data_IF_832465996659
#
_entry.id   IF_832465996659
#
_cell.length_a   1.000
_cell.length_b   1.000
_cell.length_c   1.000
_cell.angle_alpha   90.00
_cell.angle_beta   90.00
_cell.angle_gamma   90.00
#
_symmetry.space_group_name_H-M   'P 1'
#
loop_
_entity.id
_entity.type
_entity.pdbx_description
1 polymer ?
#
# COMPACT_ATOMS: atom_id res chain seq x y z
N UNK A 1 0.36 17.14 -2.49
CA UNK A 1 0.40 15.40 -2.40
C UNK A 1 -0.32 14.19 -3.05
N UNK A 2 -0.45 13.16 -3.93
CA UNK A 2 -1.18 12.78 -3.97
C UNK A 2 -1.28 11.32 -3.01
N UNK A 3 -1.99 10.63 -2.52
CA UNK A 3 -1.88 9.48 -1.26
C UNK A 3 -3.18 8.62 -1.99
N UNK A 4 -2.46 7.62 -2.07
CA UNK A 4 -3.24 6.35 -2.80
C UNK A 4 -3.48 5.02 -1.71
N UNK A 5 -4.54 4.69 -0.98
CA UNK A 5 -4.71 3.56 -0.47
C UNK A 5 -5.59 2.69 -0.95
N UNK A 6 -4.82 1.44 -0.95
CA UNK A 6 -5.13 0.10 -1.56
C UNK A 6 -4.81 -0.81 -0.41
N UNK A 7 -5.87 -2.42 -1.13
CA UNK A 7 -5.98 -3.61 -0.76
C UNK A 7 -5.94 -4.52 -2.06
N UNK A 8 -4.88 -5.19 -1.31
CA UNK A 8 -4.82 -6.10 -2.49
C UNK A 8 -5.92 -7.57 -2.21
N UNK A 9 -6.69 -7.58 -2.36
CA UNK A 9 -7.81 -9.01 -2.55
C UNK A 9 -7.67 -8.84 -0.36
N UNK A 10 -8.01 -9.80 -0.20
CA UNK A 10 -7.83 -10.75 1.33
C UNK A 10 -6.63 -10.29 2.00
N UNK A 11 -5.61 -10.28 1.48
CA UNK A 11 -4.26 -10.01 1.89
C UNK A 11 -3.91 -9.29 2.15
N UNK A 12 -2.84 -9.60 3.58
CA UNK A 12 -2.93 -8.90 4.77
C UNK A 12 -1.92 -7.72 4.23
N UNK A 13 -1.90 -6.17 4.59
CA UNK A 13 -1.25 -5.16 4.21
C UNK A 13 0.26 -4.93 4.66
N UNK A 14 0.50 -5.97 5.97
CA UNK A 14 1.82 -6.04 5.93
C UNK A 14 2.32 -6.87 5.41
N UNK A 15 1.65 -7.93 4.61
CA UNK A 15 2.23 -8.99 3.76
C UNK A 15 2.90 -8.17 2.10
N UNK A 16 1.91 -7.17 2.24
CA UNK A 16 1.83 -6.37 0.65
C UNK A 16 2.96 -6.19 0.83
N UNK A 17 3.15 -5.19 1.88
CA UNK A 17 4.63 -3.81 2.42
C UNK A 17 5.84 -4.78 2.49
N UNK A 18 6.04 -5.91 3.15
CA UNK A 18 7.33 -6.93 2.96
C UNK A 18 7.43 -7.34 1.75
N UNK A 19 6.61 -7.59 0.99
CA UNK A 19 7.12 -8.20 -0.62
C UNK A 19 7.38 -6.82 -1.66
N UNK A 20 6.45 -5.71 -1.53
CA UNK A 20 7.49 -4.45 -2.04
C UNK A 20 8.40 -3.68 -1.40
N UNK A 21 8.99 -4.23 0.01
CA UNK A 21 10.50 -3.85 0.79
C UNK A 21 11.04 -4.55 0.04
N UNK A 22 10.80 -5.93 -0.31
CA UNK A 22 11.92 -6.47 -0.81
C UNK A 22 12.09 -6.61 -2.33
N UNK A 23 11.48 -5.61 -3.57
CA UNK A 23 11.52 -5.22 -4.34
C UNK A 23 12.25 -3.65 -4.12
N UNK A 24 12.42 -3.46 -2.85
CA UNK A 24 13.49 -2.25 -2.69
C UNK A 24 12.38 -0.97 -3.09
N UNK A 25 10.90 -1.12 -2.95
CA UNK A 25 9.35 -0.09 -2.65
C UNK A 25 9.09 0.10 -1.16
N UNK A 26 9.32 0.75 -0.40
CA UNK A 26 9.05 1.97 0.63
C UNK A 26 7.21 2.36 0.94
N UNK A 27 6.70 1.88 1.50
CA UNK A 27 4.92 1.86 1.48
C UNK A 27 4.63 1.75 3.20
N UNK A 28 3.88 2.24 3.90
CA UNK A 28 2.92 2.38 4.84
C UNK A 28 1.74 1.37 4.87
N UNK A 29 1.88 0.33 5.72
CA UNK A 29 0.65 -0.81 6.34
C UNK A 29 -0.24 0.15 7.37
N UNK A 30 -1.02 -0.08 7.96
CA UNK A 30 -2.15 -0.29 8.63
C UNK A 30 -3.38 1.10 8.17
N UNK A 31 -3.60 1.45 9.39
CA UNK A 31 -4.70 2.48 9.81
C UNK A 31 -4.43 4.06 9.92
N UNK A 32 -2.96 4.09 9.62
CA UNK A 32 -2.32 5.61 9.79
C UNK A 32 -2.51 6.51 11.03
N UNK A 33 -3.26 6.24 12.11
CA UNK A 33 -3.73 6.61 12.77
C UNK A 33 -5.11 7.34 12.81
N UNK A 34 -5.87 6.61 11.74
CA UNK A 34 -6.92 7.07 10.99
C UNK A 34 -8.07 5.34 11.28
N UNK A 35 -8.16 5.19 12.65
CA UNK A 35 -9.14 3.93 13.20
C UNK A 35 -10.19 4.04 12.29
N UNK A 36 -11.12 5.09 12.88
CA UNK A 36 -12.46 5.24 12.44
C UNK A 36 -13.11 5.42 10.82
N UNK A 37 -12.02 5.25 10.18
CA UNK A 37 -11.71 4.89 8.81
C UNK A 37 -11.94 3.97 8.63
N UNK A 38 -11.06 3.13 8.88
CA UNK A 38 -10.77 1.53 8.44
C UNK A 38 -11.44 0.88 8.93
N UNK A 39 -12.33 1.29 10.74
CA UNK A 39 -13.36 0.36 10.78
C UNK A 39 -14.73 0.78 9.94
N UNK A 40 -14.91 2.28 9.37
CA UNK A 40 -16.22 2.43 9.14
C UNK A 40 -16.01 1.57 7.28
N UNK A 41 -14.80 1.72 7.16
CA UNK A 41 -14.42 0.83 5.51
C UNK A 41 -14.54 -0.57 5.54
N UNK A 42 -14.49 -1.16 6.95
CA UNK A 42 -14.54 -2.71 7.46
C UNK A 42 -13.34 -3.48 6.75
N UNK A 43 -12.27 -2.83 6.95
CA UNK A 43 -10.67 -3.18 7.18
C UNK A 43 -9.86 -3.41 8.33
N UNK A 44 -9.99 -2.25 9.52
CA UNK A 44 -9.73 -2.26 10.64
C UNK A 44 -9.01 -3.68 11.44
N UNK A 45 -10.38 -4.43 11.37
CA UNK A 45 -9.89 -6.20 11.69
C UNK A 45 -9.33 -7.23 10.47
N UNK A 46 -9.03 -6.97 9.52
CA UNK A 46 -8.55 -7.21 8.14
C UNK A 46 -6.75 -6.71 7.98
N UNK A 47 -6.13 -5.29 9.39
CA UNK A 47 -4.79 -4.84 9.48
C UNK A 47 -4.83 -3.37 8.45
N UNK A 48 -6.09 -3.04 8.28
CA UNK A 48 -6.11 -1.49 7.27
C UNK A 48 -5.62 -1.97 6.07
N UNK A 49 -5.35 -0.59 5.98
CA UNK A 49 -4.69 -0.78 3.86
C UNK A 49 -2.64 -0.76 3.83
N UNK A 50 -2.55 -1.15 2.89
CA UNK A 50 -1.09 -0.61 2.18
C UNK A 50 -1.60 1.13 1.63
N UNK A 51 -0.60 1.98 2.00
CA UNK A 51 -0.39 3.42 1.45
C UNK A 51 0.76 3.74 0.50
N UNK A 52 0.64 4.44 -0.23
CA UNK A 52 1.22 5.27 -1.00
C UNK A 52 1.38 6.62 -1.29
N UNK A 53 2.35 7.40 -1.21
CA UNK A 53 2.21 8.92 -1.18
C UNK A 53 3.36 9.16 -2.39
N UNK A 54 3.24 9.35 -3.33
CA UNK A 54 4.48 9.91 -4.07
C UNK A 54 4.66 11.45 -3.48
N UNK A 55 5.93 12.07 -4.11
CA UNK A 55 6.31 13.24 -3.69
C UNK A 55 6.94 13.80 -4.87
N UNK A 56 7.41 15.71 -4.78
CA UNK A 56 7.98 15.63 -5.92
C UNK A 56 9.12 15.16 -6.03
N UNK A 57 10.06 14.34 -5.59
CA UNK A 57 11.43 13.70 -6.14
C UNK A 57 10.85 12.30 -6.76
N UNK A 58 9.84 11.98 -6.81
CA UNK A 58 9.53 10.87 -7.21
C UNK A 58 9.06 10.65 -8.58
N UNK A 59 9.83 9.77 -9.62
CA UNK A 59 9.78 9.38 -11.05
C UNK A 59 8.52 8.44 -11.13
N UNK A 60 8.01 8.79 -12.43
CA UNK A 60 7.03 8.32 -13.22
C UNK A 60 7.76 6.81 -13.81
N UNK A 61 9.49 6.23 -13.37
CA UNK A 61 9.94 5.08 -13.61
C UNK A 61 9.45 4.12 -12.31
N UNK A 62 9.91 4.94 -11.21
CA UNK A 62 9.56 4.51 -10.15
C UNK A 62 8.36 4.27 -9.87
N UNK A 63 6.77 4.86 -10.38
CA UNK A 63 5.57 4.67 -10.65
C UNK A 63 5.40 3.28 -10.92
N UNK A 64 5.92 3.55 -12.45
CA UNK A 64 5.80 2.03 -13.14
C UNK A 64 6.64 0.86 -12.50
N UNK A 65 7.63 0.95 -12.10
CA UNK A 65 8.38 -0.50 -11.06
C UNK A 65 7.07 -0.77 -9.71
N UNK A 66 6.44 0.70 -9.12
CA UNK A 66 5.41 0.12 -8.56
C UNK A 66 3.99 -0.69 -8.82
N UNK A 67 3.77 -0.41 -10.12
CA UNK A 67 3.06 -1.19 -10.59
C UNK A 67 3.37 -2.36 -11.21
N UNK A 68 4.04 -2.83 -11.45
CA UNK A 68 5.20 -4.27 -11.65
C UNK A 68 4.96 -5.28 -10.76
N UNK A 69 5.47 -3.97 -9.49
CA UNK A 69 5.50 -5.04 -8.26
C UNK A 69 4.12 -5.65 -8.18
N UNK A 70 3.27 -4.94 -7.84
CA UNK A 70 1.58 -4.80 -7.39
C UNK A 70 1.47 -5.78 -8.36
N UNK A 71 1.20 -5.97 -9.60
CA UNK A 71 0.85 -7.40 -10.31
C UNK A 71 1.37 -8.41 -10.28
N UNK A 72 2.85 -8.53 -10.19
CA UNK A 72 3.35 -9.73 -9.66
C UNK A 72 2.79 -10.22 -8.58
N UNK A 73 2.70 -9.01 -7.53
CA UNK A 73 1.81 -9.43 -5.78
C UNK A 73 0.47 -10.12 -5.80
N UNK A 74 -0.46 -9.61 -7.03
CA UNK A 74 -1.72 -9.51 -6.81
C UNK A 74 -1.95 -11.51 -7.94
N UNK A 75 -1.12 -11.42 -8.70
CA UNK A 75 -1.11 -12.99 -9.19
C UNK A 75 -1.67 -12.60 -10.73
#
# INVERSE_FOLDING_TARGET
IATFSFRIGDMHPNEVAKKLAAENIYVWDGNYYAINVSERLGVEDKGGMVRVGPVHYNTLDEVAKLGEALKKIAG
#
